data_IF_564202034696
#
_entry.id   IF_564202034696
#
_cell.length_a   1.000
_cell.length_b   1.000
_cell.length_c   1.000
_cell.angle_alpha   90.00
_cell.angle_beta   90.00
_cell.angle_gamma   90.00
#
_symmetry.space_group_name_H-M   'P 1'
#
loop_
_entity.id
_entity.type
_entity.pdbx_description
1 polymer ?
#
# COMPACT_ATOMS: atom_id res chain seq x y z
N UNK A 1 -2.68 -25.15 -70.69
CA UNK A 1 -3.26 -23.88 -70.45
C UNK A 1 -3.90 -23.84 -69.37
N UNK A 2 -2.54 -22.96 -68.01
CA UNK A 2 -3.20 -22.44 -67.20
C UNK A 2 -1.79 -21.27 -66.77
N UNK A 3 -1.90 -20.43 -67.63
CA UNK A 3 -1.60 -19.24 -67.77
C UNK A 3 -2.24 -17.89 -67.27
N UNK A 4 -3.67 -17.95 -67.46
CA UNK A 4 -4.48 -16.64 -67.24
C UNK A 4 -4.66 -16.59 -65.91
N UNK A 5 -4.79 -16.98 -64.51
CA UNK A 5 -5.13 -16.69 -63.40
C UNK A 5 -3.69 -16.70 -62.91
N UNK A 6 -2.77 -16.19 -63.46
CA UNK A 6 -1.66 -16.12 -62.30
C UNK A 6 -1.33 -14.54 -62.37
N UNK A 7 -2.03 -13.62 -63.55
CA UNK A 7 -2.13 -11.94 -63.61
C UNK A 7 -3.01 -11.77 -62.75
N UNK A 8 -3.70 -11.97 -62.50
CA UNK A 8 -5.45 -11.59 -61.93
C UNK A 8 -5.00 -11.69 -60.69
N UNK A 9 -4.38 -12.72 -59.65
CA UNK A 9 -3.74 -13.06 -58.56
C UNK A 9 -2.41 -11.83 -57.85
N UNK A 10 -1.83 -11.59 -58.75
CA UNK A 10 -0.79 -10.45 -58.88
C UNK A 10 -1.26 -9.28 -58.75
N UNK A 11 -2.24 -8.85 -59.56
CA UNK A 11 -2.81 -7.33 -59.28
C UNK A 11 -3.58 -7.06 -58.47
N UNK A 12 -4.21 -8.46 -57.73
CA UNK A 12 -5.34 -7.67 -56.38
C UNK A 12 -4.07 -8.02 -55.52
N UNK A 13 -3.47 -8.66 -55.41
CA UNK A 13 -2.71 -7.94 -54.12
C UNK A 13 -2.25 -7.20 -54.26
N UNK A 14 -1.15 -6.98 -55.23
CA UNK A 14 -0.80 -5.12 -55.50
C UNK A 14 -1.08 -4.11 -55.15
N UNK A 15 -2.99 -4.03 -55.27
CA UNK A 15 -3.89 -3.41 -54.88
C UNK A 15 -4.23 -3.24 -53.28
N UNK A 16 -4.15 -5.04 -52.98
CA UNK A 16 -4.43 -4.78 -51.50
C UNK A 16 -3.90 -4.92 -50.52
N UNK A 17 -2.44 -4.66 -50.90
CA UNK A 17 -1.40 -4.07 -50.27
C UNK A 17 -1.43 -3.12 -49.66
N UNK A 18 -1.63 -1.97 -50.19
CA UNK A 18 -1.34 -0.79 -49.96
C UNK A 18 -2.95 -0.06 -49.40
N UNK A 19 -3.38 -0.47 -49.66
CA UNK A 19 -4.58 -0.60 -48.73
C UNK A 19 -4.57 -1.14 -47.04
N UNK A 20 -4.46 -2.02 -47.61
CA UNK A 20 -3.75 -2.66 -45.89
C UNK A 20 -2.90 -1.97 -45.36
N UNK A 21 -1.56 -1.60 -46.03
CA UNK A 21 -0.78 -1.07 -45.46
C UNK A 21 -1.24 0.39 -44.39
N UNK A 22 -2.38 1.05 -45.49
CA UNK A 22 -2.60 2.20 -44.75
C UNK A 22 -3.27 2.12 -43.78
N UNK A 23 -4.38 1.09 -44.07
CA UNK A 23 -5.35 1.10 -42.64
C UNK A 23 -4.57 1.05 -41.90
N UNK A 24 -3.27 -0.17 -41.43
CA UNK A 24 -2.57 -0.48 -39.99
C UNK A 24 -1.52 0.83 -39.99
N UNK A 25 -1.35 1.66 -40.61
CA UNK A 25 -0.68 3.04 -40.34
C UNK A 25 -1.78 3.68 -40.01
N UNK A 26 -3.05 3.95 -40.38
CA UNK A 26 -4.00 4.85 -39.43
C UNK A 26 -4.27 4.23 -38.27
N UNK A 27 -4.76 2.87 -37.75
CA UNK A 27 -5.20 2.20 -37.35
C UNK A 27 -3.60 2.15 -35.83
N UNK A 28 -2.27 2.32 -36.10
CA UNK A 28 -1.39 2.33 -35.46
C UNK A 28 -1.41 3.54 -34.32
N UNK A 29 -1.97 4.67 -35.34
CA UNK A 29 -1.81 5.72 -34.62
C UNK A 29 -3.02 5.94 -33.35
N UNK A 30 -4.42 5.72 -33.65
CA UNK A 30 -5.15 5.69 -32.72
C UNK A 30 -4.84 4.68 -31.30
N UNK A 31 -4.04 3.31 -31.53
CA UNK A 31 -3.86 1.85 -30.97
C UNK A 31 -2.26 2.86 -30.19
N UNK A 32 -1.56 3.77 -30.50
CA UNK A 32 -0.76 3.66 -29.72
C UNK A 32 -0.82 4.84 -28.71
N UNK A 33 -2.01 6.03 -29.20
CA UNK A 33 -2.52 7.13 -28.42
C UNK A 33 -2.91 5.93 -27.29
N UNK A 34 -3.98 5.03 -27.47
CA UNK A 34 -4.91 4.72 -26.36
C UNK A 34 -4.01 3.95 -25.23
N UNK A 35 -2.96 3.06 -26.29
CA UNK A 35 -1.44 2.82 -25.20
C UNK A 35 -1.02 3.20 -24.02
N UNK A 36 -0.52 4.60 -24.73
CA UNK A 36 0.22 5.77 -23.67
C UNK A 36 -0.51 6.41 -23.00
N UNK A 37 -1.73 6.76 -22.84
CA UNK A 37 -2.92 6.58 -22.30
C UNK A 37 -3.06 5.66 -21.28
N UNK A 38 -3.05 4.51 -21.37
CA UNK A 38 -3.30 3.25 -20.74
C UNK A 38 -1.70 3.45 -19.67
N UNK A 39 -1.06 3.37 -19.64
CA UNK A 39 0.50 3.49 -19.50
C UNK A 39 0.60 4.27 -18.24
N UNK A 40 0.32 5.76 -18.45
CA UNK A 40 0.24 6.80 -17.38
C UNK A 40 -1.25 6.20 -16.73
N UNK A 41 -2.22 6.29 -17.00
CA UNK A 41 -3.27 5.64 -16.02
C UNK A 41 -2.69 4.47 -14.60
N UNK A 42 -1.73 3.48 -15.83
CA UNK A 42 -1.24 2.59 -14.33
C UNK A 42 -0.06 2.89 -13.89
N UNK A 43 1.20 3.87 -14.19
CA UNK A 43 1.84 4.80 -13.39
C UNK A 43 0.78 5.31 -12.09
N UNK A 44 0.08 5.80 -12.30
CA UNK A 44 -0.51 6.85 -11.79
C UNK A 44 -1.43 5.75 -10.71
N UNK A 45 -1.82 4.85 -10.91
CA UNK A 45 -2.52 3.96 -9.99
C UNK A 45 -1.53 3.61 -8.94
N UNK A 46 -0.50 3.42 -9.32
CA UNK A 46 1.03 2.61 -8.85
C UNK A 46 1.62 3.53 -8.16
N UNK A 47 1.72 4.95 -8.33
CA UNK A 47 1.77 5.93 -7.68
C UNK A 47 0.78 6.09 -6.34
N UNK A 48 -0.38 6.27 -6.79
CA UNK A 48 -1.07 6.71 -5.44
C UNK A 48 -1.16 5.48 -4.54
N UNK A 49 -1.23 3.81 -5.04
CA UNK A 49 -1.22 3.16 -4.03
C UNK A 49 -0.08 3.16 -3.20
N UNK A 50 1.40 3.67 -3.91
CA UNK A 50 2.35 3.85 -3.26
C UNK A 50 2.12 4.50 -1.97
N UNK A 51 1.62 5.91 -2.42
CA UNK A 51 1.39 6.98 -1.04
C UNK A 51 0.28 6.93 -0.54
N UNK A 52 -0.59 5.98 -0.96
CA UNK A 52 -2.08 6.44 0.41
C UNK A 52 -1.73 6.37 1.37
N UNK A 53 -0.86 5.51 2.16
CA UNK A 53 -0.69 4.99 3.49
C UNK A 53 -0.18 5.96 4.09
N UNK A 54 1.10 6.55 3.50
CA UNK A 54 1.79 7.93 4.37
C UNK A 54 1.07 8.83 3.90
N UNK A 55 0.08 9.44 3.23
CA UNK A 55 -0.94 10.61 3.43
C UNK A 55 -1.93 10.24 4.36
N UNK A 56 -2.25 9.40 4.17
CA UNK A 56 -3.40 8.69 5.40
C UNK A 56 -2.66 9.11 6.60
N UNK A 57 -1.82 8.64 6.95
CA UNK A 57 -1.04 8.39 8.23
C UNK A 57 -0.42 9.96 8.96
N UNK A 58 -0.31 11.07 7.54
CA UNK A 58 -0.09 12.20 7.79
C UNK A 58 -1.62 12.83 7.85
N UNK A 59 -2.61 12.50 7.79
CA UNK A 59 -4.25 13.62 7.26
C UNK A 59 -3.66 14.45 6.02
N UNK A 60 -3.05 14.14 5.28
CA UNK A 60 -2.80 14.58 3.32
C UNK A 60 -3.90 14.46 2.84
N UNK A 61 -4.06 15.72 2.24
CA UNK A 61 -5.26 15.19 1.36
C UNK A 61 -4.82 14.26 0.20
N UNK A 62 -5.40 13.21 -0.40
CA UNK A 62 -5.30 12.47 -1.63
C UNK A 62 -4.46 13.60 -3.06
N UNK A 63 -4.12 12.77 -3.66
CA UNK A 63 -3.62 13.60 -4.60
C UNK A 63 -4.83 13.17 -5.95
N UNK A 64 -5.27 14.49 -6.35
CA UNK A 64 -5.88 14.43 -7.37
C UNK A 64 -5.68 14.59 -8.68
N UNK A 65 -6.76 14.34 -9.94
CA UNK A 65 -6.29 14.33 -10.83
C UNK A 65 -5.56 15.45 -11.65
N UNK A 66 -5.75 16.84 -11.60
CA UNK A 66 -4.41 17.98 -11.33
C UNK A 66 -3.60 18.42 -10.85
N UNK A 67 -3.30 17.51 -9.78
CA UNK A 67 -1.78 17.00 -9.11
C UNK A 67 -0.97 16.41 -9.96
N UNK A 68 -1.91 14.94 -10.47
CA UNK A 68 -0.96 14.29 -10.91
C UNK A 68 -0.58 14.67 -12.05
N UNK A 69 -1.32 15.49 -13.39
CA UNK A 69 -1.15 16.47 -14.82
C UNK A 69 0.06 17.52 -13.96
N UNK A 70 -0.20 18.41 -13.05
CA UNK A 70 0.62 19.61 -12.94
C UNK A 70 2.11 18.84 -12.12
N UNK A 71 2.24 18.05 -11.76
CA UNK A 71 4.03 17.28 -11.06
C UNK A 71 4.64 16.69 -11.45
N UNK A 72 3.66 15.51 -11.94
CA UNK A 72 4.07 14.42 -12.52
C UNK A 72 4.17 14.18 -14.08
N UNK A 73 3.53 15.04 -14.75
CA UNK A 73 3.00 15.23 -16.27
C UNK A 73 2.62 13.91 -16.60
N UNK A 74 1.41 12.94 -16.22
CA UNK A 74 0.99 12.38 -16.15
C UNK A 74 -0.23 12.31 -16.95
N UNK A 75 -0.17 12.51 -18.07
CA UNK A 75 -1.88 12.84 -18.60
C UNK A 75 -2.63 11.76 -19.24
N UNK A 76 -3.63 11.79 -18.44
CA UNK A 76 -4.74 11.33 -19.03
C UNK A 76 -6.17 12.00 -19.37
N UNK A 77 -6.61 11.46 -20.17
CA UNK A 77 -7.99 12.66 -20.80
C UNK A 77 -8.63 12.78 -20.18
N UNK A 78 -9.49 14.02 -19.74
CA UNK A 78 -10.09 15.12 -18.58
C UNK A 78 -11.66 13.95 -18.38
N UNK A 79 -12.00 13.40 -19.66
CA UNK A 79 -12.82 12.19 -19.33
C UNK A 79 -13.18 11.39 -18.78
N UNK A 80 -11.94 10.45 -18.12
CA UNK A 80 -11.72 10.11 -16.66
C UNK A 80 -11.58 10.67 -15.47
N UNK A 81 -12.07 10.23 -14.64
CA UNK A 81 -11.92 10.46 -13.00
C UNK A 81 -11.49 9.48 -12.10
N UNK A 82 -10.76 9.35 -11.41
CA UNK A 82 -10.20 8.66 -10.35
C UNK A 82 -10.43 8.66 -9.03
N UNK A 83 -10.53 7.88 -8.55
CA UNK A 83 -10.92 8.10 -7.10
C UNK A 83 -9.78 6.74 -6.14
N UNK A 84 -9.19 6.94 -5.21
CA UNK A 84 -8.86 6.48 -3.79
C UNK A 84 -9.34 5.97 -2.57
N UNK A 85 -9.86 4.75 -2.62
CA UNK A 85 -9.94 5.20 -1.19
C UNK A 85 -10.06 3.61 -0.43
N UNK A 86 -10.11 3.54 0.49
CA UNK A 86 -9.42 2.62 1.60
C UNK A 86 -10.88 1.32 1.31
N UNK A 87 -10.63 -0.19 1.25
CA UNK A 87 -11.56 -0.58 1.64
C UNK A 87 -11.66 -1.45 3.18
N UNK A 88 -12.56 -1.61 3.45
CA UNK A 88 -12.76 -2.17 4.71
C UNK A 88 -13.70 -3.64 4.25
N UNK A 89 -14.41 -3.95 3.84
CA UNK A 89 -15.42 -4.90 3.47
C UNK A 89 -15.09 -6.06 2.99
N UNK A 90 -13.88 -6.42 3.29
CA UNK A 90 -13.31 -8.02 3.12
C UNK A 90 -13.34 -8.96 4.35
N UNK A 91 -13.19 -10.16 4.48
CA UNK A 91 -13.83 -10.94 5.81
C UNK A 91 -12.65 -10.60 6.33
N UNK A 92 -11.19 -10.50 6.16
CA UNK A 92 -10.15 -10.69 7.31
C UNK A 92 -10.53 -9.30 8.06
N UNK A 93 -10.78 -8.10 7.33
CA UNK A 93 -11.42 -6.74 8.32
C UNK A 93 -12.43 -7.04 9.21
N UNK A 94 -13.22 -7.86 8.59
CA UNK A 94 -14.33 -7.98 9.31
C UNK A 94 -13.96 -8.89 10.86
N UNK A 95 -13.05 -9.81 10.49
CA UNK A 95 -12.54 -11.24 11.66
C UNK A 95 -12.10 -9.74 12.36
N UNK A 96 -11.52 -9.02 11.99
CA UNK A 96 -10.67 -8.27 13.37
C UNK A 96 -10.97 -6.97 14.04
N UNK A 97 -12.23 -6.35 13.17
CA UNK A 97 -12.83 -5.25 13.68
C UNK A 97 -13.11 -5.40 15.17
N UNK A 98 -13.21 -6.43 15.99
CA UNK A 98 -13.61 -6.42 17.56
C UNK A 98 -12.13 -6.35 17.75
N UNK A 99 -10.97 -6.31 17.19
CA UNK A 99 -10.01 -5.75 17.82
C UNK A 99 -9.21 -4.34 17.56
N UNK A 100 -9.49 -3.90 16.67
CA UNK A 100 -9.70 -3.07 15.85
C UNK A 100 -9.96 -1.44 17.23
N UNK A 101 -11.06 -1.80 17.98
CA UNK A 101 -11.89 -0.87 18.90
C UNK A 101 -11.11 -0.95 20.03
N UNK A 102 -10.09 -2.19 20.61
CA UNK A 102 -9.27 -2.56 21.49
C UNK A 102 -8.14 -1.58 20.99
N UNK A 103 -7.53 -1.29 20.03
CA UNK A 103 -6.46 -0.64 19.56
C UNK A 103 -6.78 0.73 19.30
N UNK A 104 -7.83 1.33 19.26
CA UNK A 104 -8.67 2.52 19.31
C UNK A 104 -8.21 3.29 20.73
N UNK A 105 -8.03 2.48 21.36
CA UNK A 105 -8.12 2.72 22.71
C UNK A 105 -6.75 3.00 23.11
N UNK A 106 -5.77 2.05 22.88
CA UNK A 106 -4.37 2.06 22.94
C UNK A 106 -3.71 2.96 21.72
N UNK A 107 -3.84 4.40 21.89
CA UNK A 107 -2.86 4.90 21.24
C UNK A 107 -1.61 4.87 20.83
N UNK A 108 -1.06 3.56 20.42
CA UNK A 108 -0.06 3.32 19.29
C UNK A 108 0.22 1.41 19.49
N UNK A 109 -0.71 0.90 18.98
CA UNK A 109 -1.71 -0.34 18.14
C UNK A 109 -1.74 -0.03 16.91
N UNK A 110 -1.20 0.99 16.43
CA UNK A 110 -0.52 1.13 14.84
C UNK A 110 -1.12 0.16 13.91
N UNK A 111 -2.29 -0.41 14.03
CA UNK A 111 -2.28 -1.95 13.64
C UNK A 111 -3.54 -1.54 12.61
N UNK A 112 -3.13 -0.70 11.26
CA UNK A 112 -4.30 -0.43 10.44
C UNK A 112 -5.15 -1.20 10.04
N UNK A 113 -6.31 -1.63 9.92
CA UNK A 113 -6.85 -2.85 9.41
C UNK A 113 -7.23 -2.32 8.01
N UNK A 114 -7.05 -0.94 7.85
CA UNK A 114 -7.17 -0.24 6.41
C UNK A 114 -6.16 -0.56 5.58
N UNK A 115 -6.00 -2.19 5.34
CA UNK A 115 -4.48 -2.37 4.89
C UNK A 115 -5.07 -2.86 3.05
N UNK A 116 -6.40 -2.77 2.42
CA UNK A 116 -6.52 -3.03 1.45
C UNK A 116 -6.87 -1.44 1.04
N UNK A 117 -5.94 -0.83 -0.40
CA UNK A 117 -6.41 0.58 -1.05
C UNK A 117 -7.04 -0.20 -2.43
N UNK A 118 -8.02 0.34 -2.41
CA UNK A 118 -8.59 0.31 -4.03
C UNK A 118 -8.90 1.32 -5.04
N UNK A 119 -7.80 1.87 -5.86
CA UNK A 119 -7.69 2.73 -6.84
C UNK A 119 -8.81 2.40 -8.17
N UNK A 120 -9.64 3.16 -8.59
CA UNK A 120 -10.38 2.84 -9.35
C UNK A 120 -10.30 4.39 -10.33
N UNK A 121 -10.49 4.18 -11.55
CA UNK A 121 -10.38 5.16 -12.47
C UNK A 121 -11.35 4.76 -13.98
N UNK A 122 -12.33 5.85 -14.12
CA UNK A 122 -13.74 5.18 -14.88
C UNK A 122 -13.59 6.66 -15.84
N UNK A 123 -14.24 6.49 -17.40
CA UNK A 123 -14.86 7.44 -17.99
C UNK A 123 -16.08 7.30 -17.72
N UNK A 124 -16.86 8.58 -17.48
CA UNK A 124 -18.37 9.25 -18.03
C UNK A 124 -19.02 8.60 -18.87
N UNK A 125 -19.92 7.62 -18.44
CA UNK A 125 -20.87 6.82 -18.59
C UNK A 125 -20.53 5.09 -18.88
N UNK A 126 -19.24 5.02 -18.82
CA UNK A 126 -18.54 3.78 -18.94
C UNK A 126 -18.39 3.25 -17.82
N UNK A 127 -18.44 1.71 -17.51
CA UNK A 127 -18.05 0.87 -16.55
C UNK A 127 -16.34 1.04 -16.14
N UNK A 128 -16.03 0.73 -15.29
CA UNK A 128 -14.58 0.63 -15.03
C UNK A 128 -13.26 0.40 -15.95
N UNK A 129 -12.40 1.44 -16.55
CA UNK A 129 -11.48 1.79 -16.88
C UNK A 129 -10.27 1.01 -16.74
N UNK A 130 -9.91 1.18 -15.56
CA UNK A 130 -8.53 0.48 -14.89
C UNK A 130 -8.96 0.75 -12.99
N UNK A 131 -8.17 -0.54 -12.51
CA UNK A 131 -9.11 -0.72 -11.43
C UNK A 131 -7.50 -1.31 -10.65
N UNK A 132 -6.84 -0.89 -9.69
CA UNK A 132 -5.26 -1.68 -8.87
C UNK A 132 -6.23 -1.90 -7.43
N UNK A 133 -6.03 -3.12 -7.03
CA UNK A 133 -5.80 -3.05 -5.78
C UNK A 133 -4.34 -3.50 -4.90
N UNK A 134 -4.34 -2.82 -4.29
CA UNK A 134 -2.94 -3.36 -2.89
C UNK A 134 -3.49 -3.70 -1.83
N UNK A 135 -3.53 -5.19 -1.37
CA UNK A 135 -3.20 -5.13 0.05
C UNK A 135 -2.24 -5.11 0.41
N UNK A 136 -1.68 -4.40 1.72
CA UNK A 136 -0.57 -4.20 2.50
C UNK A 136 -0.69 -5.09 3.76
N UNK A 137 0.23 -5.93 3.60
CA UNK A 137 0.00 -6.96 4.59
C UNK A 137 0.96 -6.83 5.81
N UNK A 138 1.43 -5.37 6.01
CA UNK A 138 2.84 -5.70 6.67
C UNK A 138 2.60 -4.56 7.77
N UNK A 139 2.57 -5.45 8.80
CA UNK A 139 2.70 -5.04 10.23
C UNK A 139 4.07 -4.40 10.18
N UNK A 140 4.95 -3.92 8.93
CA UNK A 140 6.58 -4.26 9.85
C UNK A 140 6.41 -2.97 10.10
N UNK A 141 7.29 -2.51 11.17
CA UNK A 141 7.38 -1.31 11.57
C UNK A 141 8.40 0.06 10.74
N UNK A 142 8.13 1.13 10.35
CA UNK A 142 8.86 1.56 9.46
C UNK A 142 9.62 2.67 10.13
N UNK A 143 9.58 2.81 11.17
CA UNK A 143 10.40 4.06 12.24
C UNK A 143 10.66 2.81 13.39
N UNK A 144 12.28 3.66 13.64
CA UNK A 144 12.45 2.99 14.71
C UNK A 144 11.67 2.51 15.92
N UNK A 145 10.94 3.71 16.45
CA UNK A 145 10.36 3.86 17.29
C UNK A 145 9.20 2.87 17.68
N UNK A 146 8.74 1.94 16.31
CA UNK A 146 8.01 1.12 16.23
C UNK A 146 8.07 -0.10 16.11
N UNK A 147 9.63 -0.38 15.89
CA UNK A 147 10.12 -1.83 16.56
C UNK A 147 10.29 -2.24 17.65
N UNK A 148 10.04 -1.47 18.52
CA UNK A 148 9.88 -1.67 20.11
C UNK A 148 8.69 -1.50 20.18
N UNK A 149 7.88 -0.69 20.25
CA UNK A 149 6.75 -0.06 20.79
C UNK A 149 5.71 -1.00 20.36
N UNK A 150 5.73 -2.06 18.93
CA UNK A 150 4.39 -3.12 18.43
C UNK A 150 3.98 -4.18 18.99
N UNK A 151 5.86 -4.64 19.02
CA UNK A 151 5.79 -6.01 19.48
C UNK A 151 5.52 -5.89 21.39
N UNK A 152 6.14 -4.67 21.95
CA UNK A 152 5.87 -4.88 23.13
C UNK A 152 4.41 -5.04 23.81
N UNK A 153 3.77 -3.74 22.80
CA UNK A 153 1.98 -3.95 23.06
C UNK A 153 1.18 -4.70 22.89
N UNK A 154 1.85 -5.87 21.82
CA UNK A 154 1.03 -7.03 21.47
C UNK A 154 1.62 -8.22 22.38
N UNK A 155 2.45 -8.33 23.28
CA UNK A 155 2.83 -8.82 24.40
C UNK A 155 1.34 -8.82 25.45
N UNK A 156 1.31 -10.19 26.04
CA UNK A 156 0.13 -10.17 27.24
C UNK A 156 0.30 -9.37 28.20
N UNK A 157 1.78 -9.18 28.35
CA UNK A 157 2.28 -8.75 29.85
C UNK A 157 1.69 -7.10 29.67
N UNK A 158 2.23 -6.82 28.63
CA UNK A 158 1.88 -5.19 28.32
C UNK A 158 0.19 -4.58 28.86
N UNK A 159 -0.86 -5.51 27.87
CA UNK A 159 -2.17 -5.87 28.57
C UNK A 159 -2.60 -5.51 30.57
N UNK A 160 -1.14 -6.42 30.99
CA UNK A 160 -1.49 -6.19 32.47
C UNK A 160 -0.33 -5.08 32.56
N UNK A 161 0.03 -4.20 31.92
CA UNK A 161 0.86 -3.60 32.59
C UNK A 161 -0.40 -1.85 32.64
N UNK A 162 -1.23 -1.92 33.34
CA UNK A 162 -2.24 -1.17 33.58
C UNK A 162 -2.35 -0.07 35.26
N UNK A 163 -2.90 0.70 35.14
CA UNK A 163 -2.19 1.34 36.71
C UNK A 163 -2.89 0.73 37.94
N UNK A 164 -4.01 -0.50 37.57
CA UNK A 164 -4.83 -1.00 38.50
C UNK A 164 -3.17 -2.43 38.80
N UNK A 165 -2.75 -2.98 38.11
CA UNK A 165 -2.13 -4.03 38.18
C UNK A 165 -0.91 -3.42 38.56
N UNK A 166 0.02 -2.39 38.49
CA UNK A 166 0.87 -1.38 38.97
C UNK A 166 0.66 -0.90 40.39
N UNK A 167 -0.76 -1.02 40.92
CA UNK A 167 -0.85 -0.35 42.15
C UNK A 167 -0.99 -1.60 43.02
N UNK A 168 -1.27 -2.83 42.63
CA UNK A 168 -1.07 -4.60 43.35
C UNK A 168 0.22 -4.71 43.09
N UNK A 169 1.11 -4.51 42.33
CA UNK A 169 2.40 -4.72 42.23
C UNK A 169 3.20 -3.98 43.28
N UNK A 170 3.22 -2.77 43.08
CA UNK A 170 3.58 -1.82 44.11
C UNK A 170 3.25 -2.28 45.38
N UNK A 171 1.31 -2.67 46.36
CA UNK A 171 1.07 -3.03 46.96
C UNK A 171 2.19 -4.36 47.88
N UNK A 172 2.28 -5.43 47.00
CA UNK A 172 2.91 -6.62 47.37
C UNK A 172 4.22 -6.43 47.32
N UNK A 173 5.11 -5.34 46.45
CA UNK A 173 6.26 -5.06 46.66
C UNK A 173 6.73 -4.14 47.66
N UNK A 174 5.17 -3.81 48.55
CA UNK A 174 5.86 -3.11 49.91
C UNK A 174 6.46 -4.28 50.99
N UNK A 175 6.33 -5.28 50.81
CA UNK A 175 6.71 -6.72 51.26
C UNK A 175 8.12 -6.95 51.54
N UNK A 176 8.77 -7.41 52.42
CA UNK A 176 10.05 -7.97 52.34
C UNK A 176 10.08 -9.02 50.92
N UNK A 177 9.34 -9.49 51.15
CA UNK A 177 9.48 -10.91 49.98
C UNK A 177 8.92 -10.43 48.53
N UNK A 178 8.45 -9.63 48.45
CA UNK A 178 7.71 -8.94 47.28
C UNK A 178 8.56 -7.83 46.54
N UNK A 179 9.57 -7.48 47.27
CA UNK A 179 10.63 -6.25 46.75
C UNK A 179 10.89 -6.97 45.15
N UNK A 180 10.75 -7.87 44.38
CA UNK A 180 11.26 -7.82 43.34
C UNK A 180 9.83 -7.42 42.19
N UNK A 181 9.03 -7.67 42.84
CA UNK A 181 7.62 -8.15 42.11
C UNK A 181 7.71 -5.90 42.31
N UNK A 182 8.29 -5.81 42.49
CA UNK A 182 7.70 -4.03 42.47
C UNK A 182 7.67 -3.19 40.69
N UNK A 183 6.91 -2.73 40.33
CA UNK A 183 7.01 -2.07 39.44
C UNK A 183 7.91 -1.48 38.35
N UNK A 184 8.74 -0.84 39.95
CA UNK A 184 10.17 -0.59 39.28
C UNK A 184 11.22 -1.47 38.65
N UNK A 185 11.36 -2.51 39.36
CA UNK A 185 12.20 -3.73 38.91
C UNK A 185 11.24 -4.79 38.13
N UNK A 186 10.38 -4.61 37.91
CA UNK A 186 9.41 -6.07 37.14
C UNK A 186 8.92 -5.03 36.13
N UNK A 187 9.64 -4.38 34.86
CA UNK A 187 8.98 -4.29 33.55
C UNK A 187 8.55 -5.09 32.48
N UNK A 188 7.19 -5.03 32.45
CA UNK A 188 6.23 -6.15 31.58
C UNK A 188 5.59 -5.11 30.57
N UNK A 189 6.15 -6.60 29.66
CA UNK A 189 5.99 -5.95 27.90
C UNK A 189 7.29 -5.61 27.27
N UNK A 190 8.68 -5.67 28.25
CA UNK A 190 10.21 -4.78 27.90
C UNK A 190 10.45 -5.80 26.33
N UNK A 191 10.57 -4.87 25.34
CA UNK A 191 10.91 -5.78 23.89
C UNK A 191 12.34 -5.06 23.67
N UNK A 192 13.67 -5.74 23.68
CA UNK A 192 15.23 -5.09 23.50
C UNK A 192 15.34 -4.97 21.90
N UNK A 193 15.59 -4.11 21.44
CA UNK A 193 15.80 -4.00 20.67
C UNK A 193 17.26 -4.83 19.03
N UNK A 194 18.10 -5.36 20.42
CA UNK A 194 18.83 -6.16 19.96
C UNK A 194 18.34 -7.71 19.18
N UNK A 195 17.22 -7.63 19.63
CA UNK A 195 16.43 -9.19 19.33
C UNK A 195 15.88 -9.29 17.57
N UNK A 196 15.99 -8.04 17.16
CA UNK A 196 15.43 -7.58 16.11
C UNK A 196 15.78 -8.23 14.71
N UNK A 197 15.81 -8.68 13.88
CA UNK A 197 16.52 -8.67 12.65
C UNK A 197 17.18 -8.00 11.92
N UNK A 198 18.41 -8.23 11.79
CA UNK A 198 19.54 -7.06 11.03
C UNK A 198 18.84 -6.25 10.12
N UNK A 199 17.94 -6.97 8.89
CA UNK A 199 17.17 -6.50 7.54
C UNK A 199 16.16 -5.25 7.89
N UNK A 200 15.65 -5.12 9.19
CA UNK A 200 14.92 -4.04 9.90
C UNK A 200 15.36 -2.85 10.79
N UNK A 201 16.94 -3.02 10.86
CA UNK A 201 17.43 -2.24 11.94
C UNK A 201 18.24 -1.19 10.64
N UNK A 202 18.78 -1.84 9.40
CA UNK A 202 19.65 -1.31 8.75
C UNK A 202 18.96 -0.99 7.35
N UNK A 203 18.11 -0.48 7.64
CA UNK A 203 17.08 0.39 6.40
C UNK A 203 16.61 2.18 6.77
N UNK A 204 17.47 2.04 8.53
CA UNK A 204 17.42 3.68 8.78
C UNK A 204 18.77 3.88 8.43
N UNK A 205 18.74 5.20 7.65
CA UNK A 205 20.27 5.76 7.66
C UNK A 205 20.94 6.73 9.11
N UNK A 206 20.34 6.75 9.94
CA UNK A 206 20.16 7.27 11.22
C UNK A 206 21.14 6.04 12.13
N UNK A 207 21.03 5.27 12.13
CA UNK A 207 21.72 3.73 12.49
C UNK A 207 22.58 3.23 12.62
N UNK A 208 23.90 3.65 11.00
CA UNK A 208 24.71 3.05 10.54
C UNK A 208 26.12 2.28 11.16
N UNK A 209 26.24 2.86 12.86
CA UNK A 209 27.01 1.92 13.70
C UNK A 209 26.56 0.67 13.82
N UNK A 210 25.37 -0.05 13.68
CA UNK A 210 25.39 -1.88 13.80
C UNK A 210 25.24 -1.98 12.58
N UNK A 211 25.96 -2.08 11.50
CA UNK A 211 25.44 -2.04 10.40
C UNK A 211 26.32 -2.99 9.58
N UNK A 212 27.14 -3.95 10.55
CA UNK A 212 28.27 -4.64 10.18
C UNK A 212 27.74 -5.84 9.89
N UNK A 213 27.92 -6.85 9.34
CA UNK A 213 27.53 -8.65 9.39
C UNK A 213 28.20 -9.08 10.68
#
# INVERSE_FOLDING_TARGET
>A
MKHCCQGQASAEFALALPIFTSLVIWGYIYVQGALQERVHGQQMAQLALAHSDERHSYELALLDDADWNLRLQLWVNMSKWSVLYPRVDYPTAFALAPLELLSRYERGLDMGQVNLWDFEMAEFGHFEWLRYQSLRDDWSPRRQQQLEARPQRLSASNLLDNGVVRQIQNLIGATPVGRELRSNSLIFGHVDTDVVPFAAICSDPSRTRNCQP
#
